data_IF_892742237573
#
_entry.id   IF_892742237573
#
_cell.length_a   1.000
_cell.length_b   1.000
_cell.length_c   1.000
_cell.angle_alpha   90.00
_cell.angle_beta   90.00
_cell.angle_gamma   90.00
#
_symmetry.space_group_name_H-M   'P 1'
#
loop_
_entity.id
_entity.type
_entity.pdbx_description
1 polymer ?
#
# COMPACT_ATOMS: atom_id res chain seq x y z
N UNK A 1 29.74 -4.08 -17.92
CA UNK A 1 29.44 -3.04 -18.13
C UNK A 1 27.79 -2.96 -16.36
N UNK A 2 27.53 -2.06 -16.20
CA UNK A 2 26.24 -2.17 -14.98
C UNK A 2 25.04 -2.15 -16.17
N UNK A 3 24.80 -1.66 -17.60
CA UNK A 3 23.95 -1.30 -18.46
C UNK A 3 23.85 -3.09 -18.58
N UNK A 4 24.33 -3.91 -19.30
CA UNK A 4 24.21 -5.19 -19.63
C UNK A 4 23.52 -5.84 -18.33
N UNK A 5 24.63 -5.77 -16.97
CA UNK A 5 23.92 -6.98 -15.99
C UNK A 5 22.61 -6.16 -15.83
N UNK A 6 21.97 -4.35 -15.93
CA UNK A 6 20.17 -4.62 -15.93
C UNK A 6 19.38 -5.28 -16.85
N UNK A 7 20.25 -4.83 -17.89
CA UNK A 7 19.25 -5.27 -19.06
C UNK A 7 19.28 -7.10 -19.28
N UNK A 8 20.18 -7.71 -18.49
CA UNK A 8 19.98 -8.89 -18.45
C UNK A 8 19.10 -9.45 -17.27
N UNK A 9 19.19 -8.76 -16.43
CA UNK A 9 17.94 -8.95 -15.17
C UNK A 9 16.81 -8.80 -15.52
N UNK A 10 16.45 -7.97 -16.41
CA UNK A 10 15.15 -7.60 -16.85
C UNK A 10 15.09 -8.32 -17.58
N UNK A 11 15.69 -8.74 -18.63
CA UNK A 11 14.83 -9.74 -19.68
C UNK A 11 14.83 -11.66 -18.99
N UNK A 12 15.75 -11.60 -18.37
CA UNK A 12 15.11 -12.70 -17.07
C UNK A 12 13.99 -12.83 -16.53
N UNK A 13 13.68 -11.63 -15.98
CA UNK A 13 12.68 -10.87 -15.14
C UNK A 13 11.08 -11.09 -16.51
N UNK A 14 11.71 -10.44 -17.51
CA UNK A 14 9.93 -10.57 -18.42
C UNK A 14 10.34 -12.53 -19.10
N UNK A 15 11.30 -13.24 -19.19
CA UNK A 15 10.93 -14.43 -19.40
C UNK A 15 10.53 -15.49 -18.29
N UNK A 16 10.58 -15.13 -17.34
CA UNK A 16 9.64 -15.69 -16.04
C UNK A 16 10.61 -16.26 -14.96
N UNK A 17 12.08 -16.29 -15.59
CA UNK A 17 13.10 -17.03 -14.75
C UNK A 17 13.46 -16.26 -13.50
N UNK A 18 12.81 -15.24 -12.83
CA UNK A 18 12.83 -14.72 -11.80
C UNK A 18 13.83 -14.82 -10.68
N UNK A 19 13.79 -16.56 -10.44
CA UNK A 19 14.93 -16.95 -9.56
C UNK A 19 16.57 -16.91 -9.75
N UNK A 20 16.66 -16.65 -11.36
CA UNK A 20 17.93 -16.59 -12.17
C UNK A 20 18.27 -15.32 -12.09
N UNK A 21 17.50 -14.57 -12.33
CA UNK A 21 17.60 -13.04 -12.41
C UNK A 21 17.87 -12.42 -10.72
N UNK A 22 17.58 -13.18 -9.57
CA UNK A 22 17.85 -12.29 -8.40
C UNK A 22 19.32 -13.50 -8.15
N UNK A 23 19.90 -14.65 -8.25
CA UNK A 23 20.65 -15.20 -8.14
C UNK A 23 22.25 -13.99 -9.08
N UNK A 24 21.59 -13.69 -10.20
CA UNK A 24 22.47 -12.99 -11.20
C UNK A 24 22.53 -11.76 -10.73
N UNK A 25 21.68 -10.74 -9.85
CA UNK A 25 21.90 -9.74 -9.37
C UNK A 25 22.63 -9.59 -8.13
N UNK A 26 22.16 -10.77 -7.28
CA UNK A 26 23.32 -10.84 -6.09
C UNK A 26 24.88 -11.06 -6.33
N UNK A 27 24.97 -12.00 -7.57
CA UNK A 27 26.11 -12.30 -7.90
C UNK A 27 26.82 -10.56 -8.08
N UNK A 28 26.70 -9.73 -8.74
CA UNK A 28 26.58 -8.37 -9.13
C UNK A 28 26.83 -7.75 -8.58
N UNK A 29 26.31 -7.78 -7.09
CA UNK A 29 26.00 -6.65 -6.09
C UNK A 29 27.42 -7.73 -5.39
N UNK A 30 27.37 -8.41 -5.03
CA UNK A 30 28.56 -9.45 -4.26
C UNK A 30 30.33 -8.87 -5.25
N UNK A 31 30.12 -8.48 -6.26
CA UNK A 31 31.26 -8.14 -6.89
C UNK A 31 31.65 -6.40 -7.27
N UNK A 32 30.37 -5.81 -6.95
CA UNK A 32 30.39 -4.71 -7.26
C UNK A 32 29.67 -3.76 -5.78
N UNK A 33 30.33 -3.86 -5.29
CA UNK A 33 29.55 -3.21 -3.96
C UNK A 33 29.07 -1.65 -3.92
N UNK A 34 27.93 -0.88 -3.41
CA UNK A 34 27.46 0.30 -3.23
C UNK A 34 26.57 0.54 -4.74
N UNK A 35 26.56 -0.44 -6.01
CA UNK A 35 25.31 0.13 -7.11
C UNK A 35 23.87 -0.17 -6.10
N UNK A 36 23.60 1.22 -6.08
CA UNK A 36 22.15 1.74 -5.70
C UNK A 36 20.72 0.87 -7.07
N UNK A 37 21.24 1.21 -8.41
CA UNK A 37 20.58 0.98 -9.07
C UNK A 37 20.32 -0.90 -9.20
N UNK A 38 21.59 -1.49 -9.07
CA UNK A 38 21.38 -3.08 -8.76
C UNK A 38 20.80 -3.41 -7.96
N UNK A 39 20.68 -2.76 -6.68
CA UNK A 39 20.19 -3.05 -5.12
C UNK A 39 18.37 -2.45 -5.61
N UNK A 40 18.23 -1.50 -6.33
CA UNK A 40 16.79 -1.36 -6.75
C UNK A 40 16.10 -2.99 -8.18
N UNK A 41 17.07 -3.01 -8.80
CA UNK A 41 16.77 -4.34 -9.39
C UNK A 41 16.37 -5.39 -8.60
N UNK A 42 17.24 -5.96 -7.95
CA UNK A 42 17.14 -6.57 -7.13
C UNK A 42 15.89 -6.85 -5.72
N UNK A 43 15.40 -5.85 -5.43
CA UNK A 43 14.62 -5.49 -4.49
C UNK A 43 13.09 -5.73 -5.43
N UNK A 44 13.26 -4.82 -6.50
CA UNK A 44 11.62 -5.04 -7.44
C UNK A 44 11.84 -6.77 -7.51
N UNK A 45 12.26 -7.77 -8.22
CA UNK A 45 12.90 -8.62 -8.31
C UNK A 45 12.28 -9.79 -7.06
N UNK A 46 13.12 -9.66 -5.92
CA UNK A 46 12.60 -9.87 -4.44
C UNK A 46 10.84 -10.02 -4.48
N UNK A 47 10.17 -8.49 -4.51
CA UNK A 47 8.94 -8.39 -4.93
C UNK A 47 7.95 -8.91 -5.95
N UNK A 48 8.16 -9.15 -6.88
CA UNK A 48 8.04 -10.48 -8.30
C UNK A 48 7.70 -12.02 -7.71
N UNK A 49 8.61 -11.96 -7.37
CA UNK A 49 8.84 -13.84 -6.95
C UNK A 49 7.92 -13.95 -6.00
N UNK A 50 7.90 -12.86 -4.85
CA UNK A 50 6.61 -12.85 -3.47
C UNK A 50 5.64 -13.18 -4.51
N UNK A 51 4.96 -12.14 -5.37
CA UNK A 51 3.62 -12.22 -5.92
C UNK A 51 3.83 -13.54 -6.70
N UNK A 52 5.00 -14.16 -7.81
CA UNK A 52 4.24 -14.99 -8.58
C UNK A 52 4.18 -16.17 -7.94
N UNK A 53 4.56 -16.60 -6.30
CA UNK A 53 4.21 -17.42 -5.84
C UNK A 53 2.65 -17.88 -5.14
N UNK A 54 2.37 -16.40 -4.56
CA UNK A 54 0.87 -16.15 -4.63
C UNK A 54 0.32 -16.55 -6.01
N UNK A 55 0.40 -16.06 -7.07
CA UNK A 55 -0.34 -16.66 -8.10
C UNK A 55 -0.49 -17.60 -8.28
N UNK A 56 0.60 -18.66 -8.34
CA UNK A 56 0.83 -19.91 -8.51
C UNK A 56 0.07 -20.55 -7.45
N UNK A 57 0.17 -20.24 -6.08
CA UNK A 57 -0.77 -21.13 -5.02
C UNK A 57 -2.17 -20.56 -5.36
N UNK A 58 -2.79 -19.61 -5.95
CA UNK A 58 -4.01 -19.30 -6.07
C UNK A 58 -4.10 -20.11 -7.49
N UNK A 59 -3.93 -20.61 -8.51
CA UNK A 59 -3.91 -21.46 -9.73
C UNK A 59 -4.04 -22.61 -9.24
N UNK A 60 -2.91 -23.35 -8.56
CA UNK A 60 -3.15 -24.64 -8.20
C UNK A 60 -4.42 -24.99 -7.00
N UNK A 61 -4.92 -24.10 -6.31
CA UNK A 61 -6.15 -23.78 -5.58
C UNK A 61 -7.40 -24.11 -6.31
N UNK A 62 -7.57 -23.11 -7.78
CA UNK A 62 -8.70 -23.16 -8.36
C UNK A 62 -8.80 -24.31 -9.25
N UNK A 63 -7.67 -24.82 -9.39
CA UNK A 63 -7.37 -26.05 -10.23
C UNK A 63 -7.68 -27.16 -9.26
N UNK A 64 -8.27 -27.06 -8.24
CA UNK A 64 -8.27 -28.62 -7.24
C UNK A 64 -7.26 -29.57 -6.65
N UNK A 65 -6.13 -29.04 -7.45
CA UNK A 65 -4.75 -29.88 -7.10
C UNK A 65 -4.13 -29.52 -5.34
N UNK A 66 -4.77 -28.60 -4.65
CA UNK A 66 -4.27 -28.33 -3.29
C UNK A 66 -5.93 -28.62 -1.84
N UNK A 67 -5.93 -29.71 -1.67
CA UNK A 67 -6.57 -29.51 -0.84
C UNK A 67 -5.90 -29.15 0.75
N UNK A 68 -6.16 -27.92 1.05
CA UNK A 68 -5.61 -26.36 2.11
C UNK A 68 -5.06 -25.85 1.40
N UNK A 69 -5.39 -25.53 0.03
CA UNK A 69 -4.80 -24.49 -1.07
C UNK A 69 -4.99 -23.08 0.00
N UNK A 70 -6.05 -22.80 0.91
CA UNK A 70 -6.41 -21.61 1.17
C UNK A 70 -5.03 -21.19 2.66
N UNK A 71 -4.65 -22.35 3.30
CA UNK A 71 -4.06 -21.58 4.40
C UNK A 71 -2.41 -21.53 3.99
N UNK A 72 -2.42 -22.03 2.51
CA UNK A 72 -0.82 -21.94 2.28
C UNK A 72 -1.02 -20.88 1.33
N UNK A 73 -2.48 -19.97 0.99
CA UNK A 73 -2.34 -18.67 -0.11
C UNK A 73 -2.06 -17.49 1.16
N UNK A 74 -2.60 -17.79 2.71
CA UNK A 74 -2.80 -16.81 3.57
C UNK A 74 -1.42 -16.86 3.63
N UNK A 75 -0.47 -17.82 3.64
CA UNK A 75 0.97 -17.66 4.41
C UNK A 75 1.99 -17.08 3.27
N UNK A 76 1.80 -17.64 2.34
CA UNK A 76 2.15 -16.36 1.00
C UNK A 76 2.26 -15.30 0.69
N UNK A 77 0.72 -15.02 0.84
CA UNK A 77 0.51 -13.89 1.08
C UNK A 77 0.82 -12.89 2.09
N UNK A 78 1.21 -13.45 3.20
CA UNK A 78 1.14 -12.38 4.38
C UNK A 78 3.27 -12.86 3.88
N UNK A 79 4.15 -13.78 3.49
CA UNK A 79 5.33 -13.59 3.23
C UNK A 79 5.43 -12.77 2.10
N UNK A 80 4.42 -12.06 1.28
CA UNK A 80 4.53 -11.44 0.34
C UNK A 80 4.58 -9.72 0.80
N UNK A 81 3.59 -9.45 1.55
CA UNK A 81 3.28 -8.44 2.30
C UNK A 81 4.63 -8.11 3.20
N UNK A 82 5.50 -9.14 3.97
CA UNK A 82 6.50 -8.92 4.48
C UNK A 82 7.42 -8.45 3.41
N UNK A 83 7.89 -9.14 2.62
CA UNK A 83 8.87 -8.60 2.09
C UNK A 83 8.88 -7.83 0.97
N UNK A 84 7.84 -7.02 0.89
CA UNK A 84 7.76 -6.14 0.33
C UNK A 84 7.55 -4.73 1.11
N UNK A 85 7.37 -4.90 2.52
CA UNK A 85 7.14 -3.93 3.47
C UNK A 85 8.68 -3.23 4.18
N UNK A 86 9.61 -4.69 4.24
CA UNK A 86 11.06 -4.54 4.56
C UNK A 86 12.19 -3.71 3.17
N UNK A 87 11.10 -4.38 1.92
CA UNK A 87 11.64 -3.61 0.87
C UNK A 87 11.53 -1.82 0.61
N UNK A 88 10.10 -1.88 0.63
CA UNK A 88 9.87 -0.16 0.98
C UNK A 88 10.04 0.62 1.89
N UNK A 89 10.40 -0.26 3.37
CA UNK A 89 10.68 0.48 4.22
C UNK A 89 12.07 1.11 4.24
N UNK A 90 13.01 0.60 3.67
CA UNK A 90 14.37 1.10 2.82
C UNK A 90 14.49 1.94 2.37
N UNK A 91 13.80 1.46 1.24
CA UNK A 91 13.38 2.92 0.28
C UNK A 91 12.93 4.13 0.75
N UNK A 92 12.09 4.35 1.40
CA UNK A 92 11.05 5.42 2.18
C UNK A 92 12.24 6.00 3.00
N UNK A 93 12.93 5.48 3.99
CA UNK A 93 14.52 5.93 4.63
C UNK A 93 15.36 6.77 3.93
N UNK A 94 16.38 5.87 2.49
CA UNK A 94 16.72 6.58 1.92
C UNK A 94 15.87 7.85 1.01
N UNK A 95 15.03 8.25 0.38
CA UNK A 95 14.46 8.81 -0.71
C UNK A 95 13.99 9.92 0.25
N UNK A 96 14.40 10.55 1.33
CA UNK A 96 13.85 11.23 1.85
C UNK A 96 12.39 11.82 2.33
N UNK A 97 11.69 10.91 2.66
CA UNK A 97 10.22 11.12 2.76
C UNK A 97 9.64 11.32 1.60
N UNK A 98 9.92 10.38 0.29
CA UNK A 98 9.28 10.51 -0.85
C UNK A 98 7.63 10.03 -0.29
N UNK A 99 6.47 10.87 -0.95
CA UNK A 99 5.34 10.95 -0.60
C UNK A 99 5.10 9.79 -1.05
N UNK A 100 5.09 9.34 -2.35
CA UNK A 100 4.90 7.81 -3.25
C UNK A 100 5.09 6.89 -2.11
N UNK A 101 6.29 6.59 -2.18
CA UNK A 101 6.54 5.66 -0.99
C UNK A 101 6.24 5.54 0.54
N UNK A 102 5.80 6.63 0.68
CA UNK A 102 5.19 6.89 2.73
C UNK A 102 4.09 6.51 2.23
N UNK A 103 3.12 6.56 1.43
CA UNK A 103 1.51 6.21 0.80
C UNK A 103 1.79 4.67 0.88
N UNK A 104 2.65 4.07 -0.13
CA UNK A 104 2.81 2.71 -0.01
C UNK A 104 3.06 1.74 1.13
N UNK A 105 4.12 2.11 2.34
CA UNK A 105 4.49 1.94 3.20
C UNK A 105 3.38 1.78 4.28
N UNK A 106 2.34 2.89 4.41
CA UNK A 106 1.39 3.23 5.01
C UNK A 106 0.48 2.42 4.50
N UNK A 107 0.31 1.86 3.30
CA UNK A 107 -0.51 0.80 3.02
C UNK A 107 -0.19 -0.98 3.59
N UNK A 108 1.19 -1.41 3.20
CA UNK A 108 1.85 -2.52 3.83
C UNK A 108 1.28 -2.36 4.98
N UNK A 109 2.19 -1.44 5.84
CA UNK A 109 1.59 -1.41 7.21
C UNK A 109 0.32 -1.89 7.52
N UNK A 110 -0.17 -0.96 7.35
CA UNK A 110 -2.02 -1.30 7.58
C UNK A 110 -2.74 -2.73 6.84
N UNK A 111 -1.92 -3.23 5.93
CA UNK A 111 -2.08 -4.93 5.52
C UNK A 111 -1.77 -5.65 6.06
N UNK A 112 -0.14 -5.14 6.91
CA UNK A 112 0.14 -6.10 7.73
C UNK A 112 -0.57 -5.63 9.46
N UNK A 113 -1.35 -5.13 9.51
CA UNK A 113 -2.02 -5.03 10.91
C UNK A 113 -1.33 -4.18 11.77
N UNK A 114 -0.88 -3.34 11.55
CA UNK A 114 0.38 -2.71 12.09
C UNK A 114 0.24 -1.02 12.13
N UNK A 115 -1.10 -1.00 12.55
CA UNK A 115 -1.73 0.55 12.68
C UNK A 115 -1.13 1.37 13.42
N UNK A 116 -0.71 1.32 14.20
CA UNK A 116 0.33 2.13 15.21
C UNK A 116 1.60 2.92 14.62
N UNK A 117 2.11 1.88 13.93
CA UNK A 117 3.60 1.86 13.18
C UNK A 117 3.14 3.04 11.82
N UNK A 118 2.30 2.79 11.07
CA UNK A 118 1.76 3.61 9.92
C UNK A 118 1.11 5.01 10.18
N UNK A 119 0.55 4.71 11.74
CA UNK A 119 -0.10 6.76 12.21
C UNK A 119 1.22 7.39 12.80
N UNK A 120 2.57 6.53 13.23
CA UNK A 120 3.94 7.22 13.54
C UNK A 120 4.43 7.67 12.10
N UNK A 121 4.47 6.93 11.07
CA UNK A 121 5.15 6.93 9.61
C UNK A 121 3.99 8.38 9.16
N UNK A 122 2.92 8.50 9.16
CA UNK A 122 2.04 9.41 8.61
C UNK A 122 2.12 10.79 9.47
N UNK A 123 2.33 10.61 10.77
CA UNK A 123 2.74 11.93 11.54
C UNK A 123 4.34 12.74 11.79
N UNK A 124 5.03 11.86 10.60
CA UNK A 124 6.49 11.84 10.83
C UNK A 124 6.21 12.83 9.70
N UNK A 125 5.55 12.48 8.19
CA UNK A 125 5.69 13.10 7.30
C UNK A 125 4.76 14.15 7.06
N UNK A 126 3.94 14.51 7.68
CA UNK A 126 2.45 15.89 8.34
C UNK A 126 4.00 16.51 8.86
N UNK A 127 4.54 16.28 9.24
CA UNK A 127 5.24 17.23 10.06
C UNK A 127 5.78 19.14 9.04
N UNK A 128 6.10 17.70 7.95
CA UNK A 128 7.18 18.78 7.20
C UNK A 128 6.42 19.04 5.86
N UNK A 129 4.96 18.42 5.16
CA UNK A 129 4.77 18.28 4.52
C UNK A 129 3.20 18.43 4.45
N UNK A 130 2.32 18.91 3.38
CA UNK A 130 0.75 18.81 3.41
C UNK A 130 0.95 17.52 2.84
N UNK A 131 -0.13 16.40 4.01
CA UNK A 131 -0.22 14.98 3.79
C UNK A 131 -1.43 15.15 1.95
N UNK A 132 -1.00 14.15 1.23
CA UNK A 132 -1.90 13.63 -0.11
C UNK A 132 -3.75 13.11 0.83
N UNK A 133 -4.66 13.22 0.02
CA UNK A 133 -5.82 13.11 0.91
C UNK A 133 -5.71 11.56 0.91
N UNK A 134 -5.07 10.80 0.31
CA UNK A 134 -5.48 9.45 0.88
C UNK A 134 -4.81 8.97 1.98
N UNK A 135 -3.28 9.95 2.11
CA UNK A 135 -2.61 9.74 3.57
C UNK A 135 -3.75 10.12 4.65
N UNK A 136 -4.51 11.48 4.41
CA UNK A 136 -5.24 11.71 5.49
C UNK A 136 -6.26 10.70 5.51
N UNK A 137 -7.03 10.18 4.90
CA UNK A 137 -7.70 8.98 4.98
C UNK A 137 -7.38 7.45 5.84
N UNK A 138 -6.00 7.45 5.11
CA UNK A 138 -5.54 6.17 5.60
C UNK A 138 -5.26 6.63 6.92
N UNK A 139 -4.85 8.13 7.85
CA UNK A 139 -4.66 8.02 9.14
C UNK A 139 -5.62 7.81 9.82
N UNK A 140 -6.68 8.52 9.32
CA UNK A 140 -8.50 8.54 10.06
C UNK A 140 -8.50 6.43 10.15
N UNK A 141 -8.60 6.05 9.25
CA UNK A 141 -9.01 4.31 9.24
C UNK A 141 -8.01 3.84 10.28
N UNK A 142 -6.65 4.45 10.35
CA UNK A 142 -5.47 3.54 11.33
C UNK A 142 -6.27 4.23 12.61
N UNK A 143 -6.39 5.01 13.19
CA UNK A 143 -6.81 5.59 14.30
C UNK A 143 -8.41 4.65 14.45
N UNK A 144 -8.98 4.76 13.62
CA UNK A 144 -10.46 3.53 13.36
C UNK A 144 -10.14 2.53 14.12
N UNK A 145 -8.55 1.81 13.45
CA UNK A 145 -8.56 0.52 13.68
C UNK A 145 -7.96 0.43 15.47
N UNK A 146 -7.20 1.53 15.96
CA UNK A 146 -6.75 1.58 17.17
C UNK A 146 -7.94 2.16 18.43
N UNK A 147 -8.81 2.41 17.86
CA UNK A 147 -10.22 2.92 18.58
C UNK A 147 -10.08 4.24 19.05
N UNK A 148 -9.21 4.96 18.25
CA UNK A 148 -9.13 6.20 19.15
C UNK A 148 -10.55 6.87 18.02
N UNK A 149 -12.07 6.70 18.35
CA UNK A 149 -13.10 6.94 17.75
C UNK A 149 -13.15 8.82 17.05
N UNK A 150 -12.72 9.09 18.30
CA UNK A 150 -13.00 10.78 18.12
C UNK A 150 -11.98 11.33 17.44
N UNK A 151 -10.83 10.86 17.24
CA UNK A 151 -9.44 11.44 16.47
C UNK A 151 -9.84 10.96 15.36
N UNK A 152 -10.28 9.84 14.73
CA UNK A 152 -10.33 9.47 13.50
C UNK A 152 -11.72 9.97 13.04
N UNK A 153 -12.88 10.06 13.82
CA UNK A 153 -13.76 11.55 13.19
C UNK A 153 -13.36 12.30 12.25
N UNK A 154 -12.13 13.00 13.31
CA UNK A 154 -11.85 14.40 13.16
C UNK A 154 -11.26 14.29 11.72
N UNK A 155 -10.12 13.44 11.36
CA UNK A 155 -9.23 13.09 10.82
C UNK A 155 -10.01 12.97 9.02
N UNK A 156 -11.18 12.03 9.07
CA UNK A 156 -12.37 12.10 8.39
C UNK A 156 -12.75 13.12 7.98
N UNK A 157 -13.34 13.99 9.07
CA UNK A 157 -13.46 15.50 8.83
C UNK A 157 -13.03 16.09 7.62
N UNK A 158 -11.57 16.22 7.97
CA UNK A 158 -10.52 17.13 8.07
C UNK A 158 -10.18 16.88 6.15
N UNK A 159 -10.04 15.51 6.06
CA UNK A 159 -10.02 14.77 4.27
C UNK A 159 -11.11 14.98 3.74
N UNK A 160 -12.06 14.71 4.09
CA UNK A 160 -13.42 14.84 3.38
C UNK A 160 -13.61 16.40 2.62
N UNK A 161 -13.53 17.26 4.01
CA UNK A 161 -13.31 18.61 3.49
C UNK A 161 -12.27 19.14 2.66
N UNK A 162 -11.39 18.73 2.88
CA UNK A 162 -9.81 19.02 1.60
C UNK A 162 -10.72 18.34 0.10
N UNK A 163 -11.33 17.27 0.17
CA UNK A 163 -11.50 16.68 -0.88
C UNK A 163 -12.81 17.74 -2.05
N UNK A 164 -13.57 18.43 -1.00
CA UNK A 164 -14.67 19.13 -1.16
C UNK A 164 -13.90 20.63 -1.98
N UNK A 165 -12.94 21.25 -1.00
CA UNK A 165 -11.82 22.21 -1.50
C UNK A 165 -11.55 21.84 -2.23
N UNK A 166 -11.15 20.70 -2.89
CA UNK A 166 -10.05 20.72 -4.02
C UNK A 166 -11.21 20.95 -5.19
N UNK A 167 -12.02 20.47 -5.29
CA UNK A 167 -13.46 20.42 -6.32
C UNK A 167 -12.90 18.93 -7.10
N UNK A 168 -12.86 18.43 -6.01
CA UNK A 168 -12.68 16.87 -7.21
C UNK A 168 -13.98 15.86 -6.95
N UNK A 169 -14.41 15.59 -7.86
CA UNK A 169 -15.64 15.25 -8.46
C UNK A 169 -15.70 14.08 -8.86
N UNK A 170 -14.26 13.68 -9.72
CA UNK A 170 -13.73 12.12 -10.38
C UNK A 170 -13.40 11.40 -9.02
N UNK A 171 -14.05 11.05 -8.53
CA UNK A 171 -13.35 10.25 -7.38
C UNK A 171 -13.01 8.51 -7.76
N UNK A 172 -11.76 8.35 -7.74
CA UNK A 172 -11.57 6.88 -7.39
C UNK A 172 -11.91 6.04 -6.40
N UNK A 173 -12.07 4.77 -7.01
CA UNK A 173 -12.87 3.83 -6.19
C UNK A 173 -12.60 3.89 -4.58
N UNK A 174 -11.40 4.40 -4.41
CA UNK A 174 -10.71 4.05 -2.98
C UNK A 174 -11.46 5.58 -2.32
N UNK A 175 -12.01 6.55 -2.39
CA UNK A 175 -12.73 7.78 -2.12
C UNK A 175 -13.18 7.50 -1.42
N UNK A 176 -14.56 6.76 -2.37
CA UNK A 176 -16.00 6.46 -2.45
C UNK A 176 -15.90 5.06 -1.14
N UNK A 177 -14.98 4.50 -0.72
CA UNK A 177 -15.14 2.88 0.12
C UNK A 177 -14.61 3.98 1.44
N UNK A 178 -13.97 5.41 1.19
CA UNK A 178 -13.27 5.63 2.42
C UNK A 178 -14.28 6.79 3.15
N UNK A 179 -15.05 6.92 2.32
CA UNK A 179 -16.74 7.92 3.03
C UNK A 179 -16.99 6.78 3.12
N UNK A 180 -17.14 5.71 2.92
CA UNK A 180 -18.25 4.69 3.20
C UNK A 180 -17.86 4.47 4.50
N UNK A 181 -16.27 4.15 4.98
CA UNK A 181 -15.91 3.87 6.23
C UNK A 181 -16.11 5.00 6.94
N UNK A 182 -15.85 5.86 6.48
CA UNK A 182 -16.46 7.26 7.77
C UNK A 182 -18.20 7.41 8.20
N UNK A 183 -18.48 7.21 6.94
CA UNK A 183 -20.29 7.03 7.16
C UNK A 183 -20.61 5.97 8.31
N UNK A 184 -19.93 4.72 8.04
CA UNK A 184 -20.24 3.44 9.11
C UNK A 184 -20.20 3.74 10.75
N UNK A 185 -18.43 4.35 10.64
CA UNK A 185 -18.15 5.11 11.74
C UNK A 185 -19.06 6.18 12.70
N UNK A 186 -19.70 7.57 11.98
CA UNK A 186 -20.29 8.51 12.35
C UNK A 186 -21.77 7.54 12.80
N UNK A 187 -21.73 6.85 11.91
CA UNK A 187 -23.59 6.33 12.26
C UNK A 187 -23.35 5.07 13.62
N UNK A 188 -22.15 4.35 13.98
CA UNK A 188 -22.03 3.51 14.93
C UNK A 188 -21.79 4.68 16.20
N UNK A 189 -21.66 5.50 15.96
CA UNK A 189 -21.11 7.01 16.97
C UNK A 189 -22.42 7.77 17.02
N UNK A 190 -23.50 7.07 16.75
CA UNK A 190 -24.88 8.21 16.86
C UNK A 190 -24.61 9.26 16.27
N UNK A 191 -23.72 9.73 15.55
CA UNK A 191 -23.90 11.34 14.32
C UNK A 191 -24.47 11.21 13.40
N UNK A 192 -25.77 11.05 13.49
CA UNK A 192 -26.67 11.11 12.39
C UNK A 192 -26.39 12.62 11.50
N UNK A 193 -26.38 13.81 11.83
CA UNK A 193 -25.85 15.05 11.22
C UNK A 193 -24.95 15.12 10.48
N UNK A 194 -23.71 14.59 10.42
CA UNK A 194 -22.52 13.78 10.09
C UNK A 194 -22.74 12.85 9.30
N UNK A 195 -23.15 11.79 9.19
CA UNK A 195 -24.07 10.78 8.22
C UNK A 195 -24.71 11.15 6.97
N UNK A 196 -25.86 12.15 7.22
CA UNK A 196 -26.72 12.50 6.12
C UNK A 196 -25.98 13.40 5.04
N UNK A 197 -24.65 14.10 5.77
CA UNK A 197 -24.20 15.22 5.23
C UNK A 197 -23.40 14.21 4.27
N UNK A 198 -22.46 13.40 4.76
CA UNK A 198 -21.36 12.60 3.88
C UNK A 198 -22.31 11.45 3.18
N UNK A 199 -23.27 11.37 3.29
CA UNK A 199 -24.42 10.62 2.06
C UNK A 199 -24.21 11.41 1.03
N UNK A 200 -24.93 12.54 1.45
CA UNK A 200 -25.17 13.30 0.35
C UNK A 200 -24.17 13.74 -0.59
N UNK A 201 -22.70 13.88 -0.07
CA UNK A 201 -21.59 14.37 -0.90
C UNK A 201 -21.04 12.42 -1.84
N UNK A 202 -21.48 11.66 -1.07
CA UNK A 202 -21.48 10.15 -2.16
C UNK A 202 -22.58 10.07 -3.40
N UNK A 203 -23.19 10.88 -3.09
CA UNK A 203 -24.32 10.35 -4.20
C UNK A 203 -24.12 11.68 -4.92
N UNK A 204 -23.52 12.70 -4.67
CA UNK A 204 -23.37 13.94 -5.53
C UNK A 204 -22.26 13.64 -6.32
N UNK A 205 -20.74 12.86 -5.77
CA UNK A 205 -19.83 12.10 -6.50
C UNK A 205 -20.74 11.37 -7.39
N UNK A 206 -21.31 9.81 -7.09
CA UNK A 206 -22.09 9.43 -8.39
C UNK A 206 -22.76 9.44 -9.37
N UNK A 207 -22.93 10.86 -9.21
CA UNK A 207 -23.78 11.54 -10.44
C UNK A 207 -23.03 11.90 -11.75
N UNK A 208 -21.60 12.05 -11.15
CA UNK A 208 -20.86 12.87 -12.30
C UNK A 208 -20.19 11.86 -13.68
N UNK A 209 -19.91 10.60 -13.11
CA UNK A 209 -19.97 9.42 -13.59
C UNK A 209 -21.17 9.06 -14.61
#
# INVERSE_FOLDING_TARGET
DDSEILCTCENLRESGDISVAIRFAEEAISSRSGNVALKAVLDNLQIDLAVKRVEAALQLHNDDLLPRGEELIEDLQNEAIRVELDIVARQAELANQDPDLISRLVDLLMQAGNYWEAIKQIDAFTKNDNPSLRLQFNLARCRQHVRQFDMAMESYEAAIQSLLDLGITDCCDWTTSAIQDAIQLADAMERQKQVNRWKEIVESIAKVD
#
